data_IF_103183161918
#
_entry.id   IF_103183161918
#
_cell.length_a   1.000
_cell.length_b   1.000
_cell.length_c   1.000
_cell.angle_alpha   90.00
_cell.angle_beta   90.00
_cell.angle_gamma   90.00
#
_symmetry.space_group_name_H-M   'P 1'
#
loop_
_entity.id
_entity.type
_entity.pdbx_description
1 polymer ?
#
# COMPACT_ATOMS: atom_id res chain seq x y z
N UNK A 1 -24.19 22.67 -61.44
CA UNK A 1 -26.10 23.09 -60.94
C UNK A 1 -25.47 24.10 -59.26
N UNK A 2 -24.71 24.97 -59.12
CA UNK A 2 -26.72 25.38 -58.46
C UNK A 2 -27.37 24.85 -57.11
N UNK A 3 -27.01 25.65 -56.18
CA UNK A 3 -26.83 26.74 -55.22
C UNK A 3 -27.59 26.89 -54.39
N UNK A 4 -26.86 27.63 -53.15
CA UNK A 4 -27.67 28.93 -52.54
C UNK A 4 -28.48 27.98 -51.27
N UNK A 5 -28.89 27.87 -50.26
CA UNK A 5 -28.64 29.33 -49.28
C UNK A 5 -29.22 29.51 -47.79
N UNK A 6 -28.98 29.73 -46.96
CA UNK A 6 -30.01 30.61 -45.66
C UNK A 6 -31.12 29.81 -45.05
N UNK A 7 -31.88 30.07 -44.24
CA UNK A 7 -31.20 31.11 -43.17
C UNK A 7 -32.02 30.53 -41.54
N UNK A 8 -32.01 31.25 -40.41
CA UNK A 8 -32.29 31.51 -39.18
C UNK A 8 -32.86 30.59 -38.48
N UNK A 9 -32.63 31.35 -36.78
CA UNK A 9 -33.02 31.82 -36.09
C UNK A 9 -33.93 31.99 -34.88
N UNK A 10 -33.94 31.83 -33.97
CA UNK A 10 -34.92 32.07 -32.68
C UNK A 10 -35.59 31.03 -32.12
N UNK A 11 -35.19 30.87 -30.64
CA UNK A 11 -35.28 31.31 -29.47
C UNK A 11 -36.66 31.26 -28.81
N UNK A 12 -36.84 31.17 -27.17
CA UNK A 12 -37.52 31.07 -26.08
C UNK A 12 -38.47 30.71 -25.60
N UNK A 13 -37.97 29.74 -24.64
CA UNK A 13 -39.10 30.28 -23.24
C UNK A 13 -40.27 30.15 -23.21
N UNK A 14 -40.98 29.16 -22.53
CA UNK A 14 -42.20 29.71 -21.76
C UNK A 14 -42.23 28.24 -21.01
N UNK A 15 -42.73 28.85 -19.76
CA UNK A 15 -43.26 28.31 -18.25
C UNK A 15 -44.40 27.50 -18.45
N UNK A 16 -45.45 26.68 -18.20
CA UNK A 16 -45.61 26.16 -17.13
C UNK A 16 -45.95 24.96 -16.23
N UNK A 17 -45.80 25.56 -15.05
CA UNK A 17 -46.67 24.41 -14.17
C UNK A 17 -48.33 24.22 -14.14
N UNK A 18 -48.15 23.54 -14.80
CA UNK A 18 -50.23 23.00 -13.52
C UNK A 18 -49.47 21.26 -13.03
N UNK A 19 -50.10 21.24 -11.41
CA UNK A 19 -50.34 20.08 -10.88
C UNK A 19 -51.25 19.19 -11.22
N UNK A 20 -51.32 18.09 -10.42
CA UNK A 20 -51.51 16.57 -10.84
C UNK A 20 -53.14 16.53 -10.87
N UNK A 21 -53.76 15.16 -10.94
CA UNK A 21 -54.06 14.44 -9.39
C UNK A 21 -53.86 13.04 -9.57
N UNK A 22 -53.86 12.21 -8.92
CA UNK A 22 -53.89 10.81 -8.21
C UNK A 22 -55.14 10.24 -8.81
N UNK A 23 -55.10 8.69 -9.21
CA UNK A 23 -56.18 8.10 -8.31
C UNK A 23 -55.31 6.57 -9.71
N UNK A 24 -55.42 5.42 -9.15
CA UNK A 24 -55.44 3.97 -9.76
C UNK A 24 -54.57 2.76 -9.10
N UNK A 25 -55.48 2.30 -8.04
CA UNK A 25 -54.32 1.03 -7.53
C UNK A 25 -54.49 -0.35 -8.18
N UNK A 26 -54.12 -0.86 -8.61
CA UNK A 26 -53.87 -2.52 -8.92
C UNK A 26 -52.92 -3.18 -8.05
N UNK A 27 -53.41 -4.16 -6.97
CA UNK A 27 -52.46 -4.96 -6.28
C UNK A 27 -52.38 -5.85 -7.13
N UNK A 28 -50.78 -6.51 -7.08
CA UNK A 28 -50.35 -7.71 -7.69
C UNK A 28 -49.69 -7.86 -6.47
N UNK A 29 -50.41 -9.15 -5.83
CA UNK A 29 -49.29 -10.14 -4.87
C UNK A 29 -48.20 -11.13 -5.35
N UNK A 30 -46.84 -10.51 -5.74
CA UNK A 30 -45.95 -11.75 -5.35
C UNK A 30 -45.66 -11.72 -4.12
N UNK A 31 -45.44 -13.21 -3.17
CA UNK A 31 -45.05 -13.29 -2.81
C UNK A 31 -43.31 -13.30 -2.86
N UNK A 32 -42.24 -12.88 -2.57
CA UNK A 32 -41.18 -12.75 -1.78
C UNK A 32 -40.65 -12.44 -0.82
N UNK A 33 -40.21 -13.27 -0.13
CA UNK A 33 -39.61 -12.86 1.48
C UNK A 33 -38.35 -12.21 1.27
N UNK A 34 -38.62 -10.83 1.22
CA UNK A 34 -37.46 -10.14 1.31
C UNK A 34 -36.95 -9.76 2.88
N UNK A 35 -35.60 -10.70 3.27
CA UNK A 35 -35.29 -10.22 4.55
C UNK A 35 -34.83 -8.87 4.52
N UNK A 36 -34.96 -8.13 5.00
CA UNK A 36 -34.57 -6.60 4.89
C UNK A 36 -34.35 -6.71 6.22
N UNK A 37 -32.76 -7.08 6.61
CA UNK A 37 -31.96 -6.44 7.60
C UNK A 37 -32.39 -5.17 7.81
N UNK A 38 -32.64 -4.26 8.73
CA UNK A 38 -33.10 -3.22 9.52
C UNK A 38 -31.81 -2.38 9.16
N UNK A 39 -31.68 -1.32 9.05
CA UNK A 39 -30.31 -0.47 8.88
C UNK A 39 -30.69 0.34 10.35
N UNK A 40 -29.74 -0.15 11.08
CA UNK A 40 -29.82 0.55 11.92
C UNK A 40 -28.72 1.38 12.56
N UNK A 41 -29.27 2.60 11.46
CA UNK A 41 -28.51 3.91 12.15
C UNK A 41 -28.65 4.30 13.82
N UNK A 42 -27.08 3.73 14.49
CA UNK A 42 -27.22 4.30 15.82
C UNK A 42 -25.95 5.04 15.85
N UNK A 43 -26.71 5.99 16.73
CA UNK A 43 -25.35 7.33 17.44
C UNK A 43 -24.74 5.79 18.44
N UNK A 44 -23.30 5.92 18.81
CA UNK A 44 -22.27 5.38 19.11
C UNK A 44 -23.11 4.88 21.05
N UNK A 45 -23.90 3.72 21.27
CA UNK A 45 -24.55 3.86 22.25
C UNK A 45 -24.67 2.90 23.49
N UNK A 46 -24.88 2.58 24.28
CA UNK A 46 -24.99 1.72 25.30
C UNK A 46 -24.93 0.11 24.80
N UNK A 47 -25.70 -0.12 23.84
CA UNK A 47 -26.52 -1.29 23.28
C UNK A 47 -25.23 -1.99 22.33
N UNK A 48 -24.42 -1.31 21.55
CA UNK A 48 -23.45 -1.84 20.79
C UNK A 48 -23.00 -2.29 21.53
N UNK A 49 -21.66 -1.85 22.31
CA UNK A 49 -21.12 -1.82 23.73
C UNK A 49 -21.29 -3.48 24.07
N UNK A 50 -22.81 -3.85 24.41
CA UNK A 50 -22.60 -5.42 24.86
C UNK A 50 -22.78 -6.31 23.96
N UNK A 51 -23.25 -5.48 22.51
CA UNK A 51 -23.08 -6.76 21.80
C UNK A 51 -21.59 -7.19 21.31
N UNK A 52 -20.91 -6.15 21.34
CA UNK A 52 -19.18 -6.39 21.05
C UNK A 52 -18.47 -7.11 22.13
N UNK A 53 -18.85 -6.99 23.79
CA UNK A 53 -18.46 -7.90 24.69
C UNK A 53 -18.83 -9.17 24.04
N UNK A 54 -19.96 -9.78 23.45
CA UNK A 54 -20.53 -10.94 23.40
C UNK A 54 -19.31 -11.62 22.01
N UNK A 55 -19.39 -10.67 21.29
CA UNK A 55 -18.72 -11.18 19.97
C UNK A 55 -17.09 -11.33 20.32
N UNK A 56 -16.72 -10.69 21.20
CA UNK A 56 -15.09 -10.70 21.41
C UNK A 56 -15.07 -12.24 22.60
N UNK A 57 -15.90 -12.48 23.02
CA UNK A 57 -15.72 -13.42 24.16
C UNK A 57 -15.83 -14.87 23.37
N UNK A 58 -16.58 -14.44 22.40
CA UNK A 58 -16.85 -15.93 21.47
C UNK A 58 -15.87 -16.13 20.37
N UNK A 59 -15.49 -14.86 20.10
CA UNK A 59 -13.90 -15.28 19.00
C UNK A 59 -12.65 -15.30 19.91
N UNK A 60 -12.44 -14.78 20.89
CA UNK A 60 -11.91 -15.36 21.93
C UNK A 60 -11.87 -17.51 22.56
N UNK A 61 -12.86 -17.61 22.40
CA UNK A 61 -12.88 -19.22 22.60
C UNK A 61 -12.24 -19.55 21.40
N UNK A 62 -12.00 -19.03 20.67
CA UNK A 62 -11.26 -20.07 18.81
C UNK A 62 -9.86 -19.55 18.23
N UNK A 63 -9.43 -18.43 19.41
CA UNK A 63 -8.10 -17.56 18.96
C UNK A 63 -8.13 -17.01 20.00
N UNK A 64 -6.44 -16.55 20.33
CA UNK A 64 -5.76 -15.68 21.25
C UNK A 64 -5.49 -14.35 21.18
N UNK A 65 -5.83 -13.90 19.64
CA UNK A 65 -5.86 -12.02 19.49
C UNK A 65 -6.95 -12.06 18.29
N UNK A 66 -7.60 -11.13 18.94
CA UNK A 66 -8.95 -10.91 18.60
C UNK A 66 -8.98 -9.68 18.22
N UNK A 67 -9.79 -8.95 17.52
CA UNK A 67 -9.70 -7.32 17.17
C UNK A 67 -11.31 -6.93 18.15
N UNK A 68 -11.27 -5.81 18.54
CA UNK A 68 -11.79 -4.64 18.79
C UNK A 68 -11.82 -3.70 17.70
N UNK A 69 -13.31 -2.99 17.55
CA UNK A 69 -13.09 -1.88 16.55
C UNK A 69 -14.18 -0.96 16.73
N UNK A 70 -14.02 0.32 16.26
CA UNK A 70 -15.25 1.39 16.06
C UNK A 70 -15.35 1.32 14.13
N UNK A 71 -16.20 1.74 13.65
CA UNK A 71 -16.51 2.09 12.37
C UNK A 71 -17.04 3.76 12.62
N UNK A 72 -16.43 4.91 11.73
CA UNK A 72 -17.06 5.95 12.13
C UNK A 72 -17.11 6.44 10.46
N UNK A 73 -17.79 7.94 10.33
CA UNK A 73 -17.76 8.25 8.91
C UNK A 73 -16.26 8.84 8.82
N UNK A 74 -15.98 8.59 7.52
CA UNK A 74 -14.98 9.29 7.15
C UNK A 74 -14.57 11.13 6.46
N UNK A 75 -15.53 11.79 6.94
CA UNK A 75 -16.10 12.94 6.48
C UNK A 75 -15.31 13.80 6.78
N UNK A 76 -15.02 13.95 7.95
CA UNK A 76 -14.39 14.79 9.19
C UNK A 76 -12.87 14.17 9.47
N UNK A 77 -12.41 13.55 9.19
CA UNK A 77 -11.02 12.33 9.36
C UNK A 77 -10.36 11.97 7.65
N UNK A 78 -9.25 12.25 7.28
CA UNK A 78 -8.75 11.82 6.21
C UNK A 78 -7.84 10.90 6.37
N UNK A 79 -7.00 10.50 5.47
CA UNK A 79 -5.71 9.39 6.15
C UNK A 79 -4.30 10.68 6.14
N UNK A 80 -4.27 12.00 5.74
CA UNK A 80 -3.27 12.51 5.99
C UNK A 80 -3.62 13.21 7.30
N UNK A 81 -4.35 13.51 7.97
CA UNK A 81 -5.04 14.44 9.09
C UNK A 81 -4.98 12.89 10.20
N UNK A 82 -5.52 11.95 9.84
CA UNK A 82 -4.96 10.72 10.75
C UNK A 82 -3.53 10.53 11.29
N UNK A 83 -3.12 10.56 10.29
CA UNK A 83 -1.68 10.06 10.39
C UNK A 83 -0.74 11.46 11.25
N UNK A 84 -1.21 12.80 10.72
CA UNK A 84 -0.89 13.60 12.09
C UNK A 84 -1.45 14.07 13.49
N UNK A 85 -2.87 13.04 13.39
CA UNK A 85 -3.29 13.06 14.74
C UNK A 85 -1.91 12.28 15.87
N UNK A 86 -1.68 11.11 14.68
CA UNK A 86 -0.74 9.79 15.64
C UNK A 86 0.51 10.62 15.74
N UNK A 87 1.15 10.87 14.71
CA UNK A 87 2.43 11.74 14.69
C UNK A 87 2.99 12.73 14.41
N UNK A 88 3.12 13.37 15.29
CA UNK A 88 3.53 15.11 15.50
C UNK A 88 4.92 15.41 14.43
N UNK A 89 4.84 17.06 13.96
CA UNK A 89 6.03 17.28 13.53
C UNK A 89 7.33 16.84 13.47
N UNK A 90 7.27 16.88 14.69
CA UNK A 90 9.04 17.27 15.28
C UNK A 90 9.52 15.73 15.74
N UNK A 91 8.59 14.90 15.36
CA UNK A 91 8.55 13.03 16.21
C UNK A 91 8.94 12.42 15.14
N UNK A 92 10.57 12.35 14.23
CA UNK A 92 11.16 12.06 13.11
C UNK A 92 11.65 10.26 13.41
N UNK A 93 11.46 9.94 14.81
CA UNK A 93 11.69 8.58 15.25
C UNK A 93 11.21 7.45 15.27
N UNK A 94 9.91 8.18 15.33
CA UNK A 94 8.52 7.14 15.91
C UNK A 94 7.87 6.77 14.75
N UNK A 95 8.43 5.28 14.85
CA UNK A 95 8.05 3.76 13.95
C UNK A 95 6.39 4.26 13.52
N UNK A 96 6.56 4.19 12.22
CA UNK A 96 4.88 4.67 11.61
C UNK A 96 4.81 4.55 10.09
N UNK A 97 3.35 4.84 9.78
CA UNK A 97 3.04 4.35 8.16
C UNK A 97 1.79 5.32 7.51
N UNK A 98 1.87 5.73 6.54
CA UNK A 98 0.79 5.87 6.02
C UNK A 98 0.47 4.94 4.70
N UNK A 99 -0.11 4.07 4.30
CA UNK A 99 0.17 3.34 2.92
C UNK A 99 -1.09 4.10 2.11
N UNK A 100 -1.23 4.51 0.99
CA UNK A 100 -2.42 4.71 0.11
C UNK A 100 -2.66 3.61 -1.36
N UNK A 101 -3.25 3.82 -2.03
CA UNK A 101 -3.48 3.07 -3.24
C UNK A 101 -3.65 3.62 -4.01
N UNK A 102 -3.82 3.49 -5.46
CA UNK A 102 -4.41 3.83 -6.42
C UNK A 102 -4.22 3.25 -7.76
N UNK A 103 -5.96 3.06 -8.33
CA UNK A 103 -6.37 2.28 -9.11
C UNK A 103 -5.63 2.79 -10.79
N UNK A 104 -4.59 1.87 -11.25
CA UNK A 104 -4.63 2.07 -12.71
C UNK A 104 -5.84 2.13 -13.69
N UNK A 105 -6.38 3.74 -14.06
CA UNK A 105 -7.16 3.73 -14.93
C UNK A 105 -6.61 4.26 -16.41
N UNK A 106 -7.56 4.25 -17.54
CA UNK A 106 -7.14 4.08 -18.73
C UNK A 106 -7.12 6.11 -18.55
N UNK A 107 -7.22 7.10 -18.09
CA UNK A 107 -7.34 8.49 -18.51
C UNK A 107 -7.13 9.43 -17.09
N UNK A 108 -7.82 8.47 -15.86
CA UNK A 108 -7.82 9.12 -14.98
C UNK A 108 -7.53 7.98 -13.60
N UNK A 109 -6.51 8.16 -12.87
CA UNK A 109 -6.26 7.93 -11.63
C UNK A 109 -7.40 7.83 -10.70
N UNK A 110 -7.91 7.12 -10.34
CA UNK A 110 -8.82 6.82 -8.55
C UNK A 110 -7.90 6.32 -7.94
N UNK A 111 -8.56 7.32 -6.89
CA UNK A 111 -8.08 6.74 -5.40
C UNK A 111 -8.34 5.31 -5.22
N UNK A 112 -7.89 4.22 -4.93
CA UNK A 112 -7.95 2.99 -4.75
C UNK A 112 -9.03 2.76 -3.06
N UNK A 113 -9.20 1.26 -3.32
CA UNK A 113 -10.38 1.60 -1.59
C UNK A 113 -10.28 1.90 -0.37
N UNK A 114 -8.90 1.37 -0.54
CA UNK A 114 -8.45 1.37 0.80
C UNK A 114 -7.07 2.30 1.28
N UNK A 115 -6.96 3.14 2.18
CA UNK A 115 -5.51 3.53 2.73
C UNK A 115 -5.68 2.98 4.49
N UNK A 116 -4.16 2.56 4.72
CA UNK A 116 -4.12 1.96 6.36
C UNK A 116 -2.68 3.57 7.21
N UNK A 117 -3.40 3.55 7.90
CA UNK A 117 -2.26 4.13 9.36
C UNK A 117 -2.23 3.47 10.19
N UNK A 118 -0.83 3.42 10.52
CA UNK A 118 -0.29 3.06 11.99
C UNK A 118 0.68 3.88 12.34
N UNK A 119 0.84 3.56 13.77
CA UNK A 119 2.18 4.59 14.47
C UNK A 119 2.67 3.71 15.89
N UNK A 120 3.43 4.17 16.63
CA UNK A 120 4.06 3.25 17.58
C UNK A 120 3.42 1.85 17.56
N UNK A 121 4.85 1.07 16.74
CA UNK A 121 3.98 -0.25 17.07
C UNK A 121 4.13 -0.81 18.57
N UNK A 122 3.56 -2.03 19.09
CA UNK A 122 3.90 -2.49 20.18
C UNK A 122 5.18 -3.71 20.30
N UNK A 123 6.00 -3.72 19.10
CA UNK A 123 7.41 -4.57 18.76
C UNK A 123 7.75 -3.99 17.69
N UNK A 124 8.96 -3.82 17.86
CA UNK A 124 9.96 -3.56 17.26
C UNK A 124 10.91 -4.29 16.57
N UNK A 125 11.32 -4.39 15.56
CA UNK A 125 12.39 -5.55 14.85
C UNK A 125 13.23 -4.78 14.08
N UNK A 126 14.91 -4.67 14.20
CA UNK A 126 15.71 -4.12 13.77
C UNK A 126 16.85 -5.05 13.62
N UNK A 127 17.27 -5.08 12.11
CA UNK A 127 18.39 -6.16 11.81
C UNK A 127 19.35 -5.71 11.35
N UNK A 128 20.36 -5.84 11.28
CA UNK A 128 22.09 -5.44 10.59
C UNK A 128 23.20 -6.33 10.57
N UNK A 129 23.15 -7.27 9.39
CA UNK A 129 23.62 -8.27 9.25
C UNK A 129 23.27 -9.68 10.52
N UNK A 130 23.76 -10.43 11.27
CA UNK A 130 23.68 -11.20 11.85
C UNK A 130 23.17 -10.74 13.35
N UNK A 131 23.04 -9.24 13.71
CA UNK A 131 22.55 -8.52 14.98
C UNK A 131 21.27 -8.08 14.75
N UNK A 132 20.00 -8.71 15.61
CA UNK A 132 19.15 -8.29 15.61
C UNK A 132 18.96 -7.64 17.35
N UNK A 133 17.91 -6.28 16.77
CA UNK A 133 17.74 -5.80 18.04
C UNK A 133 15.80 -5.84 18.32
N UNK A 134 15.05 -6.22 18.86
CA UNK A 134 13.34 -6.47 19.72
C UNK A 134 13.68 -5.33 20.66
N UNK A 135 12.98 -4.27 20.40
CA UNK A 135 12.07 -3.47 21.27
C UNK A 135 10.69 -3.94 21.49
N UNK A 136 10.23 -4.69 22.48
CA UNK A 136 8.85 -4.52 22.91
C UNK A 136 8.66 -3.61 23.74
N UNK A 137 7.39 -2.55 23.08
CA UNK A 137 7.39 -1.20 23.77
C UNK A 137 6.39 -0.99 24.85
N UNK A 138 5.50 -2.41 24.97
CA UNK A 138 4.66 -2.32 25.93
C UNK A 138 5.58 -2.78 27.13
N UNK A 139 6.29 -3.51 27.49
CA UNK A 139 6.93 -4.05 28.52
C UNK A 139 8.32 -3.08 28.81
N UNK A 140 8.86 -2.22 27.77
CA UNK A 140 9.93 -1.44 27.98
C UNK A 140 11.15 -1.97 27.72
N UNK A 141 11.63 -2.88 26.83
CA UNK A 141 12.75 -3.96 27.29
C UNK A 141 12.89 -4.22 25.58
N UNK A 142 14.17 -3.81 25.87
CA UNK A 142 15.26 -3.54 24.41
C UNK A 142 15.64 -5.33 24.94
N UNK A 143 15.92 -6.34 23.87
CA UNK A 143 16.39 -7.66 23.42
C UNK A 143 17.46 -7.08 22.18
N UNK A 144 18.28 -8.03 22.62
CA UNK A 144 19.52 -8.04 21.35
C UNK A 144 20.14 -9.89 21.09
N UNK A 145 20.02 -10.14 19.63
CA UNK A 145 20.43 -11.54 19.83
C UNK A 145 21.01 -11.46 18.31
N UNK A 146 21.76 -12.81 18.12
CA UNK A 146 22.66 -13.09 17.02
C UNK A 146 21.81 -14.18 16.33
N UNK A 147 21.55 -13.76 15.07
CA UNK A 147 20.20 -14.88 14.22
C UNK A 147 21.26 -14.51 13.36
N UNK A 148 21.29 -16.45 12.32
CA UNK A 148 21.49 -16.28 10.82
C UNK A 148 21.07 -15.86 10.06
N UNK A 149 19.75 -15.88 10.22
CA UNK A 149 18.55 -15.26 9.04
C UNK A 149 17.74 -14.61 9.94
N UNK A 150 17.52 -13.04 9.99
CA UNK A 150 16.54 -12.16 10.44
C UNK A 150 15.34 -11.96 10.23
N UNK A 151 15.40 -12.73 8.93
CA UNK A 151 13.70 -13.12 8.38
C UNK A 151 12.93 -14.07 9.34
N UNK A 152 13.86 -14.98 10.58
CA UNK A 152 12.68 -15.76 11.02
C UNK A 152 12.35 -15.12 12.75
N UNK A 153 12.60 -14.21 13.11
CA UNK A 153 12.59 -13.76 14.45
C UNK A 153 11.18 -12.90 14.16
N UNK A 154 10.91 -12.43 13.31
CA UNK A 154 8.79 -12.06 13.06
C UNK A 154 7.79 -13.22 12.99
N UNK A 155 8.36 -14.34 12.33
CA UNK A 155 7.82 -15.27 12.26
C UNK A 155 8.31 -15.74 13.64
N UNK A 156 8.90 -16.05 14.27
CA UNK A 156 9.35 -16.71 15.90
C UNK A 156 8.28 -16.12 16.50
N UNK A 157 8.30 -15.06 16.88
CA UNK A 157 7.36 -14.03 17.47
C UNK A 157 5.68 -14.41 17.06
N UNK A 158 5.31 -14.87 16.16
CA UNK A 158 3.94 -14.84 15.73
C UNK A 158 3.40 -16.33 15.40
N UNK A 159 4.49 -17.25 15.45
CA UNK A 159 4.20 -18.75 15.83
C UNK A 159 2.97 -19.33 16.68
N UNK A 160 3.17 -18.68 17.46
CA UNK A 160 1.75 -19.26 18.35
C UNK A 160 0.11 -18.25 18.21
N UNK A 161 0.22 -17.07 17.62
CA UNK A 161 -0.81 -16.44 17.30
C UNK A 161 -1.93 -17.23 16.27
N UNK A 162 -2.80 -16.88 16.74
CA UNK A 162 -4.14 -17.57 16.36
C UNK A 162 -5.33 -16.10 16.05
N UNK A 163 -4.94 -15.59 15.11
CA UNK A 163 -6.05 -14.25 14.82
C UNK A 163 -7.44 -14.93 14.53
N UNK A 164 -7.93 -14.35 15.09
CA UNK A 164 -9.46 -14.40 14.45
C UNK A 164 -9.81 -13.30 13.77
N UNK A 165 -11.11 -13.51 12.96
CA UNK A 165 -11.26 -12.32 11.40
C UNK A 165 -12.74 -12.72 11.87
N UNK A 166 -13.51 -11.06 12.68
CA UNK A 166 -14.55 -10.87 12.89
C UNK A 166 -15.13 -10.33 11.80
N UNK A 167 -16.60 -10.15 11.61
CA UNK A 167 -17.27 -9.84 10.19
C UNK A 167 -17.16 -8.60 10.30
N UNK A 168 -17.22 -7.63 11.00
CA UNK A 168 -16.82 -6.31 10.82
C UNK A 168 -15.70 -5.42 10.32
N UNK A 169 -14.61 -6.09 10.24
CA UNK A 169 -13.54 -5.74 9.45
C UNK A 169 -13.57 -5.68 8.02
N UNK A 170 -12.78 -4.77 7.37
CA UNK A 170 -12.86 -4.61 6.15
C UNK A 170 -11.65 -5.53 5.59
N UNK A 171 -11.84 -5.97 4.41
CA UNK A 171 -11.34 -6.32 3.23
C UNK A 171 -9.75 -5.86 2.87
N UNK A 172 -9.04 -5.63 4.13
CA UNK A 172 -7.98 -4.95 3.86
C UNK A 172 -7.35 -5.49 5.06
N UNK A 173 -5.48 -4.56 5.00
CA UNK A 173 -5.18 -4.97 5.97
C UNK A 173 -5.09 -4.25 7.58
N UNK A 174 -5.92 -5.21 8.14
CA UNK A 174 -6.35 -4.38 9.18
C UNK A 174 -5.06 -4.66 10.51
N UNK A 175 -3.60 -4.76 10.73
CA UNK A 175 -2.82 -4.77 11.53
C UNK A 175 -2.01 -5.88 11.37
N UNK A 176 -0.57 -6.06 12.00
CA UNK A 176 0.54 -6.69 12.04
C UNK A 176 1.64 -6.04 11.85
N UNK A 177 2.95 -6.81 11.40
CA UNK A 177 4.05 -6.35 10.82
C UNK A 177 4.41 -5.35 9.29
N UNK A 178 4.68 -3.90 9.56
CA UNK A 178 4.43 -3.42 8.50
C UNK A 178 6.16 -2.80 8.76
N UNK A 179 6.56 -2.46 7.53
CA UNK A 179 8.13 -2.41 7.43
C UNK A 179 8.64 -2.22 6.50
N UNK A 180 10.26 -2.08 6.65
CA UNK A 180 11.02 -2.74 5.01
C UNK A 180 11.85 -3.83 4.98
N UNK A 181 12.31 -4.63 4.11
CA UNK A 181 13.21 -5.93 3.76
C UNK A 181 14.23 -4.64 2.73
N UNK A 182 15.17 -4.39 3.32
CA UNK A 182 16.69 -3.94 2.27
C UNK A 182 16.81 -4.94 1.16
N UNK A 183 17.66 -4.47 0.29
CA UNK A 183 17.96 -5.16 -1.01
C UNK A 183 18.94 -6.12 -0.11
N UNK A 184 19.56 -5.73 0.67
CA UNK A 184 20.83 -6.75 0.94
C UNK A 184 20.23 -7.61 2.06
N UNK A 185 18.92 -7.85 2.37
CA UNK A 185 17.96 -8.99 2.69
C UNK A 185 18.23 -10.25 1.74
N UNK A 186 18.86 -9.91 0.51
CA UNK A 186 19.22 -11.21 -0.28
C UNK A 186 20.43 -12.01 0.33
N UNK A 187 21.41 -11.29 0.93
CA UNK A 187 22.70 -12.07 1.34
C UNK A 187 21.76 -13.01 2.80
N UNK A 188 20.92 -12.71 3.23
CA UNK A 188 20.39 -13.97 4.11
C UNK A 188 20.10 -15.23 3.84
N UNK A 189 19.80 -15.03 2.02
CA UNK A 189 18.72 -16.17 1.17
C UNK A 189 20.22 -16.60 0.51
N UNK A 190 20.78 -16.18 -0.23
CA UNK A 190 22.07 -16.68 -0.80
C UNK A 190 23.43 -16.34 -0.57
N UNK A 191 23.47 -16.88 0.46
CA UNK A 191 24.68 -16.52 1.63
C UNK A 191 26.06 -17.34 1.22
N UNK A 192 26.09 -18.11 0.28
CA UNK A 192 27.19 -18.98 -0.62
C UNK A 192 27.55 -18.07 -1.77
N UNK A 193 26.97 -17.17 -2.24
CA UNK A 193 27.00 -16.41 -3.50
C UNK A 193 27.23 -15.30 -3.22
N UNK A 194 26.50 -14.56 -2.18
CA UNK A 194 26.37 -12.95 -1.62
C UNK A 194 26.64 -13.14 -0.08
N UNK A 195 27.91 -13.49 0.52
CA UNK A 195 27.69 -13.11 1.72
C UNK A 195 28.11 -11.66 2.02
N UNK A 196 27.68 -11.43 3.63
CA UNK A 196 27.75 -9.79 3.92
C UNK A 196 29.29 -9.69 3.71
N UNK A 197 30.21 -10.18 4.23
CA UNK A 197 31.72 -9.87 4.17
C UNK A 197 32.09 -9.55 2.46
N UNK A 198 31.37 -9.94 1.59
CA UNK A 198 31.48 -9.53 0.17
C UNK A 198 30.68 -8.24 -0.30
N UNK A 199 30.30 -7.81 0.78
CA UNK A 199 29.07 -6.49 0.15
C UNK A 199 30.22 -5.44 -0.26
N UNK A 200 29.64 -4.37 -0.85
CA UNK A 200 29.86 -3.47 -1.27
C UNK A 200 29.80 -2.64 0.12
N UNK A 201 31.02 -1.35 0.12
CA UNK A 201 31.03 -0.49 0.99
C UNK A 201 29.56 -0.10 1.16
N UNK A 202 29.30 -0.13 2.73
CA UNK A 202 27.93 0.55 3.31
C UNK A 202 28.45 2.09 3.91
N UNK A 203 27.87 2.96 3.00
CA UNK A 203 27.66 4.35 3.17
C UNK A 203 26.38 5.19 3.89
N UNK A 204 25.79 4.20 4.16
CA UNK A 204 24.24 4.70 4.52
C UNK A 204 23.87 4.20 6.01
N UNK A 205 24.59 2.91 6.64
CA UNK A 205 24.42 2.08 7.50
C UNK A 205 23.07 1.92 8.28
N UNK A 206 21.93 1.95 7.31
CA UNK A 206 20.74 1.86 7.24
C UNK A 206 20.53 0.18 7.39
N UNK A 207 19.86 -0.34 8.50
CA UNK A 207 19.15 -1.71 8.82
C UNK A 207 19.22 -2.50 7.49
N UNK A 208 18.94 -3.73 7.59
CA UNK A 208 18.57 -4.39 6.06
C UNK A 208 17.14 -4.91 6.64
N UNK A 209 16.66 -4.84 7.78
CA UNK A 209 15.26 -5.38 8.37
C UNK A 209 14.76 -4.14 8.98
N UNK A 210 13.53 -3.69 8.78
CA UNK A 210 13.16 -2.64 10.10
C UNK A 210 11.31 -3.00 9.86
N UNK A 211 10.94 -3.80 11.12
CA UNK A 211 9.61 -4.16 10.91
C UNK A 211 9.00 -3.98 12.21
N UNK A 212 7.92 -3.06 12.40
CA UNK A 212 6.82 -2.64 13.54
C UNK A 212 6.16 -3.50 13.52
N UNK A 213 5.43 -4.39 14.58
CA UNK A 213 4.50 -4.71 14.79
C UNK A 213 2.65 -3.84 15.62
N UNK A 214 1.99 -3.87 14.66
CA UNK A 214 0.89 -2.70 14.73
C UNK A 214 -0.12 -3.40 15.37
N UNK A 215 -0.53 -3.33 16.11
CA UNK A 215 -2.08 -3.66 16.88
C UNK A 215 -3.12 -2.64 16.63
N UNK A 216 -2.58 -1.32 16.35
CA UNK A 216 -3.16 -0.07 16.49
C UNK A 216 -3.14 0.16 14.74
N UNK A 217 -4.72 0.36 14.06
CA UNK A 217 -4.72 1.09 12.86
C UNK A 217 -5.51 1.43 12.85
N UNK A 218 -5.40 2.34 11.93
CA UNK A 218 -6.68 2.90 11.21
C UNK A 218 -6.99 2.90 9.57
N UNK A 219 -7.78 2.06 9.54
CA UNK A 219 -8.31 1.70 7.90
C UNK A 219 -9.27 2.62 7.39
N UNK A 220 -9.11 2.80 6.37
CA UNK A 220 -10.10 4.28 5.37
C UNK A 220 -10.70 3.59 4.27
N UNK A 221 -12.15 3.04 4.34
CA UNK A 221 -12.98 2.24 3.26
C UNK A 221 -13.31 3.77 2.22
N UNK A 222 -12.84 4.13 1.12
CA UNK A 222 -13.41 5.46 0.94
C UNK A 222 -14.15 5.04 -0.12
N UNK A 223 -14.38 4.19 -0.73
CA UNK A 223 -15.78 3.68 -1.10
C UNK A 223 -17.48 3.57 -0.27
N UNK A 224 -17.20 3.01 1.05
CA UNK A 224 -18.06 3.58 2.11
C UNK A 224 -18.16 4.86 2.57
N UNK A 225 -17.12 5.91 2.62
CA UNK A 225 -16.80 6.40 3.20
C UNK A 225 -17.02 6.38 5.33
N UNK A 226 -16.69 4.85 5.52
CA UNK A 226 -16.06 4.69 6.71
C UNK A 226 -14.24 4.81 6.79
N UNK A 227 -14.17 4.98 8.07
CA UNK A 227 -13.08 4.74 9.01
C UNK A 227 -13.15 3.90 10.12
N UNK A 228 -12.35 2.87 9.56
CA UNK A 228 -12.45 1.45 10.92
C UNK A 228 -11.13 1.53 11.88
N UNK A 229 -11.01 2.10 13.08
CA UNK A 229 -10.52 2.37 14.09
C UNK A 229 -10.35 1.10 14.97
N UNK A 230 -9.15 -0.01 14.77
CA UNK A 230 -9.02 -0.96 15.13
C UNK A 230 -7.68 -1.16 16.21
N UNK A 231 -8.29 -2.23 17.10
CA UNK A 231 -7.25 -2.43 17.89
C UNK A 231 -7.08 -3.69 18.56
N UNK A 232 -6.23 -4.61 17.89
CA UNK A 232 -5.80 -6.08 18.08
C UNK A 232 -5.29 -6.37 19.59
N UNK A 233 -6.25 -7.13 20.51
CA UNK A 233 -6.09 -8.14 21.66
C UNK A 233 -5.23 -9.37 22.12
N UNK A 234 -4.32 -9.43 22.65
CA UNK A 234 -3.65 -10.87 22.51
C UNK A 234 -3.49 -11.32 23.99
N UNK A 235 -4.98 -12.15 24.21
CA UNK A 235 -5.70 -12.72 25.54
C UNK A 235 -4.45 -13.71 26.01
N UNK A 236 -3.66 -13.73 25.63
CA UNK A 236 -2.73 -14.69 26.21
C UNK A 236 -2.27 -14.07 27.37
N UNK A 237 -1.76 -12.24 27.19
CA UNK A 237 -1.38 -11.32 27.83
C UNK A 237 -1.79 -11.06 29.43
N UNK A 238 -3.16 -12.03 29.75
CA UNK A 238 -4.69 -11.37 30.30
C UNK A 238 -4.68 -12.81 31.31
N UNK A 239 -5.36 -12.29 32.94
CA UNK A 239 -5.43 -13.36 33.70
C UNK A 239 -7.17 -13.86 33.08
N UNK A 240 -8.11 -13.38 32.59
CA UNK A 240 -9.42 -13.54 31.90
C UNK A 240 -9.34 -12.95 30.80
N UNK A 241 -10.56 -13.19 29.70
CA UNK A 241 -11.12 -12.73 28.76
C UNK A 241 -11.90 -11.43 28.92
N UNK A 242 -12.44 -10.88 30.30
CA UNK A 242 -12.62 -10.13 30.76
C UNK A 242 -11.87 -8.79 30.87
N UNK A 243 -10.83 -9.26 31.62
CA UNK A 243 -9.51 -8.51 32.02
C UNK A 243 -8.93 -7.90 30.36
N UNK A 244 -9.05 -8.80 29.28
CA UNK A 244 -8.31 -8.37 27.82
C UNK A 244 -9.45 -7.65 27.41
N UNK A 245 -10.63 -7.88 27.18
CA UNK A 245 -11.77 -7.56 26.69
C UNK A 245 -11.69 -5.77 27.56
N UNK A 246 -11.92 -5.69 28.86
CA UNK A 246 -11.74 -4.04 28.98
C UNK A 246 -10.41 -3.37 29.30
N UNK A 247 -9.64 -3.80 28.98
CA UNK A 247 -8.35 -2.95 28.85
C UNK A 247 -8.14 -2.96 27.06
N UNK A 248 -8.40 -3.82 26.27
CA UNK A 248 -8.34 -3.97 25.10
C UNK A 248 -9.72 -2.19 24.66
N UNK A 249 -10.63 -2.39 25.08
CA UNK A 249 -11.41 -1.55 24.70
C UNK A 249 -11.43 0.40 25.56
N UNK A 250 -10.52 0.20 26.15
CA UNK A 250 -9.41 1.37 27.15
C UNK A 250 -8.83 1.81 25.86
N UNK A 251 -8.25 0.36 25.90
CA UNK A 251 -6.82 1.02 24.43
C UNK A 251 -7.58 1.82 22.98
N UNK A 252 -8.36 0.86 22.67
CA UNK A 252 -9.57 1.51 21.62
C UNK A 252 -10.07 2.99 21.51
N UNK A 253 -10.71 3.17 22.96
CA UNK A 253 -10.94 4.46 23.27
C UNK A 253 -10.08 5.31 23.06
N UNK A 254 -9.16 5.29 23.89
CA UNK A 254 -7.37 6.05 23.84
C UNK A 254 -7.40 6.63 22.26
N UNK A 255 -7.28 5.24 21.38
CA UNK A 255 -6.61 5.48 20.20
C UNK A 255 -8.01 6.33 18.84
N UNK A 256 -8.95 6.21 19.65
CA UNK A 256 -10.20 6.85 19.03
C UNK A 256 -10.22 8.52 19.49
N UNK A 257 -9.93 8.79 20.75
CA UNK A 257 -9.88 10.08 21.11
C UNK A 257 -8.70 10.77 20.35
N UNK A 258 -7.61 9.98 19.96
CA UNK A 258 -6.64 10.64 19.56
C UNK A 258 -6.40 11.29 18.20
N UNK A 259 -7.74 10.91 17.30
CA UNK A 259 -8.47 10.73 16.03
C UNK A 259 -9.49 11.94 16.08
N UNK A 260 -10.61 11.61 17.21
CA UNK A 260 -11.93 12.44 17.19
C UNK A 260 -12.11 13.53 18.06
N UNK A 261 -10.86 13.72 19.04
CA UNK A 261 -11.43 14.72 20.19
C UNK A 261 -10.71 15.62 20.17
N UNK A 262 -9.33 15.83 19.20
CA UNK A 262 -8.46 16.58 19.49
C UNK A 262 -8.43 17.84 18.14
N UNK A 263 -8.37 18.81 18.29
CA UNK A 263 -7.95 19.93 17.36
C UNK A 263 -6.86 19.32 15.91
N UNK A 264 -7.75 19.15 14.94
CA UNK A 264 -6.84 18.27 14.05
C UNK A 264 -5.73 19.00 13.81
N UNK A 265 -4.64 18.57 13.88
CA UNK A 265 -3.20 19.43 13.65
C UNK A 265 -3.77 19.88 12.20
N UNK A 266 -3.31 21.73 12.23
CA UNK A 266 -3.10 22.61 11.14
C UNK A 266 -2.18 22.21 10.30
N UNK A 267 -2.17 21.25 9.29
CA UNK A 267 -1.51 21.40 8.16
C UNK A 267 -1.67 22.81 7.20
N UNK A 268 -0.39 23.31 6.85
CA UNK A 268 0.01 24.19 5.98
C UNK A 268 -0.54 23.67 4.76
N UNK A 269 -1.10 24.96 3.91
CA UNK A 269 -2.17 24.56 3.13
C UNK A 269 -0.96 24.16 2.11
N UNK A 270 -0.82 22.94 1.36
CA UNK A 270 0.55 22.55 0.37
C UNK A 270 -0.23 23.26 -1.47
N UNK A 271 1.07 23.66 -2.26
CA UNK A 271 0.73 24.03 -3.30
C UNK A 271 1.47 23.14 -4.31
N UNK A 272 1.20 22.53 -5.75
CA UNK A 272 2.27 22.07 -6.09
C UNK A 272 1.86 22.57 -7.37
N UNK A 273 3.36 23.29 -8.34
CA UNK A 273 3.05 23.58 -9.84
C UNK A 273 3.58 22.27 -10.53
N UNK A 274 2.38 22.16 -11.22
CA UNK A 274 2.79 21.05 -12.08
C UNK A 274 3.45 21.33 -13.48
N UNK A 275 4.87 21.89 -13.39
CA UNK A 275 5.33 21.79 -14.29
C UNK A 275 6.26 21.14 -15.18
N UNK A 276 5.56 19.82 -15.66
CA UNK A 276 6.27 18.36 -15.83
C UNK A 276 7.08 18.60 -17.01
N UNK A 277 6.97 19.79 -17.78
CA UNK A 277 7.58 20.04 -18.92
C UNK A 277 9.10 20.97 -18.23
N UNK A 278 9.61 21.10 -17.18
CA UNK A 278 10.84 21.69 -17.53
C UNK A 278 11.51 20.54 -15.96
N UNK A 279 12.46 20.49 -16.84
CA UNK A 279 13.40 19.79 -16.07
C UNK A 279 14.38 20.30 -14.77
N UNK A 280 13.73 19.64 -13.65
CA UNK A 280 14.64 20.64 -12.16
C UNK A 280 15.98 20.40 -12.31
N UNK A 281 16.62 21.53 -11.88
CA UNK A 281 18.49 21.46 -11.80
C UNK A 281 19.08 20.21 -12.01
N UNK A 282 19.69 19.88 -12.65
CA UNK A 282 20.34 18.50 -12.75
C UNK A 282 20.96 18.09 -10.97
N UNK A 283 20.76 16.56 -10.93
CA UNK A 283 21.10 16.36 -9.51
C UNK A 283 22.93 16.24 -9.83
N UNK A 284 23.68 16.84 -9.17
CA UNK A 284 24.88 16.75 -9.19
C UNK A 284 25.57 15.91 -8.55
N UNK A 285 24.94 15.27 -7.11
CA UNK A 285 25.83 14.44 -6.21
C UNK A 285 25.02 13.26 -6.43
N UNK A 286 25.88 12.13 -7.48
CA UNK A 286 25.71 10.77 -7.43
C UNK A 286 26.60 10.10 -6.71
N UNK A 287 26.21 8.88 -6.31
CA UNK A 287 27.41 7.92 -6.21
C UNK A 287 28.96 7.19 -7.30
N UNK A 288 28.05 7.56 -8.23
CA UNK A 288 29.04 6.86 -9.77
C UNK A 288 28.84 8.15 -10.90
N UNK A 289 29.63 8.23 -11.89
CA UNK A 289 29.93 9.43 -12.91
C UNK A 289 28.99 8.47 -14.02
N UNK A 290 28.81 9.74 -15.06
CA UNK A 290 28.29 9.12 -15.92
C UNK A 290 29.26 8.07 -16.68
N UNK A 291 30.48 8.06 -17.08
CA UNK A 291 31.14 7.56 -17.99
C UNK A 291 31.28 6.22 -16.91
N UNK A 292 31.70 6.05 -15.56
CA UNK A 292 31.27 4.77 -14.78
C UNK A 292 29.91 4.23 -15.03
N UNK A 293 28.96 4.92 -15.26
CA UNK A 293 27.66 3.94 -15.48
C UNK A 293 28.05 3.43 -16.45
N UNK A 294 28.40 4.19 -17.53
CA UNK A 294 28.14 3.79 -19.00
C UNK A 294 29.54 2.43 -19.15
N UNK A 295 30.17 2.61 -18.85
CA UNK A 295 31.02 0.95 -18.25
C UNK A 295 30.77 0.11 -17.73
N UNK A 296 30.07 0.21 -16.92
CA UNK A 296 28.89 -0.79 -15.99
C UNK A 296 27.99 -1.30 -17.22
N UNK A 297 27.52 -0.83 -18.02
CA UNK A 297 26.74 -0.82 -19.15
C UNK A 297 27.31 -1.96 -20.22
N UNK A 298 28.11 -1.21 -20.35
CA UNK A 298 29.41 -1.82 -21.08
C UNK A 298 30.01 -3.24 -20.89
N UNK A 299 30.58 -3.55 -19.67
CA UNK A 299 30.42 -4.61 -18.57
C UNK A 299 29.37 -5.68 -18.89
N UNK A 300 28.52 -5.19 -18.49
CA UNK A 300 26.78 -5.85 -18.25
C UNK A 300 26.65 -6.62 -19.84
N UNK A 301 27.08 -5.60 -20.79
CA UNK A 301 26.73 -6.14 -22.34
C UNK A 301 27.77 -7.46 -22.43
N UNK A 302 28.98 -7.37 -22.10
CA UNK A 302 30.00 -8.81 -22.55
C UNK A 302 29.52 -9.43 -21.63
N UNK A 303 29.31 -9.46 -20.23
CA UNK A 303 28.53 -10.67 -20.03
C UNK A 303 27.30 -11.65 -20.14
N UNK A 304 26.47 -10.69 -20.87
CA UNK A 304 25.26 -10.97 -21.72
C UNK A 304 25.62 -11.82 -22.93
N UNK A 305 26.75 -11.20 -23.42
CA UNK A 305 27.36 -12.16 -24.71
C UNK A 305 27.84 -13.65 -24.86
N UNK A 306 28.72 -13.42 -22.76
CA UNK A 306 29.61 -14.73 -22.93
C UNK A 306 28.61 -15.51 -22.20
N UNK A 307 27.24 -15.33 -22.09
CA UNK A 307 25.89 -15.73 -21.67
C UNK A 307 26.32 -16.29 -20.08
N UNK A 308 26.62 -15.35 -19.03
CA UNK A 308 26.56 -15.33 -18.34
C UNK A 308 25.26 -15.15 -17.27
N UNK A 309 25.02 -14.33 -18.30
CA UNK A 309 23.90 -13.74 -17.65
C UNK A 309 22.95 -13.37 -18.73
N UNK A 310 21.34 -13.31 -18.63
CA UNK A 310 20.46 -12.88 -19.52
C UNK A 310 20.47 -11.57 -19.48
N UNK A 311 19.84 -10.84 -18.37
CA UNK A 311 19.96 -9.37 -18.26
C UNK A 311 20.24 -9.04 -16.32
N UNK A 312 20.62 -7.76 -16.37
CA UNK A 312 21.01 -7.51 -15.30
C UNK A 312 19.97 -5.64 -15.34
N UNK A 313 19.75 -5.41 -13.80
CA UNK A 313 19.51 -4.13 -13.84
C UNK A 313 20.19 -3.37 -12.98
N UNK A 314 20.93 -2.31 -13.60
CA UNK A 314 22.14 -1.26 -12.83
C UNK A 314 21.39 -0.36 -12.09
N UNK A 315 21.62 -0.02 -11.22
CA UNK A 315 21.41 1.35 -10.50
C UNK A 315 22.15 2.20 -10.53
N UNK A 316 22.06 3.69 -9.94
CA UNK A 316 22.39 4.47 -9.49
C UNK A 316 21.81 5.73 -8.31
N UNK A 317 23.15 5.85 -7.18
CA UNK A 317 22.14 6.88 -6.67
C UNK A 317 22.09 8.09 -6.33
N UNK A 318 20.96 9.01 -6.76
CA UNK A 318 21.08 10.29 -6.60
C UNK A 318 20.93 11.10 -4.77
N UNK A 319 21.45 12.08 -4.73
CA UNK A 319 21.30 12.58 -3.75
C UNK A 319 21.41 14.16 -3.39
N UNK A 320 19.91 14.71 -2.90
CA UNK A 320 20.11 15.81 -2.52
C UNK A 320 19.94 16.32 -0.74
N UNK A 321 20.13 17.72 -0.59
CA UNK A 321 20.06 17.91 0.58
C UNK A 321 18.70 19.27 0.39
N UNK A 322 17.62 19.07 1.56
CA UNK A 322 16.70 19.69 1.43
C UNK A 322 16.04 19.82 2.90
N UNK A 323 15.79 20.99 2.95
CA UNK A 323 15.17 21.11 4.72
C UNK A 323 13.38 20.82 4.73
N UNK A 324 13.00 20.53 3.03
CA UNK A 324 11.41 19.86 3.24
C UNK A 324 10.95 19.43 4.31
N UNK A 325 9.72 19.23 5.35
CA UNK A 325 9.39 18.15 6.25
C UNK A 325 9.46 16.91 5.07
N UNK A 326 9.64 15.76 4.98
CA UNK A 326 9.39 14.47 4.25
C UNK A 326 8.41 14.27 4.11
N UNK A 327 7.29 14.01 5.24
CA UNK A 327 5.39 14.60 5.30
C UNK A 327 4.99 15.61 3.82
N UNK A 328 5.77 16.08 3.72
CA UNK A 328 5.16 17.41 2.73
C UNK A 328 5.65 16.82 1.26
N UNK A 329 6.87 16.15 1.46
CA UNK A 329 7.39 15.60 0.11
C UNK A 329 6.20 14.31 -0.43
N UNK A 330 5.96 13.39 0.49
CA UNK A 330 5.00 12.75 0.25
C UNK A 330 3.58 13.83 -0.05
N UNK A 331 2.95 14.28 0.56
CA UNK A 331 1.97 15.15 -0.01
C UNK A 331 2.26 15.60 -1.13
N UNK A 332 3.37 16.22 -1.60
CA UNK A 332 3.20 16.62 -3.15
C UNK A 332 3.97 15.45 -4.02
N UNK A 333 4.12 14.57 -3.71
CA UNK A 333 4.37 13.16 -4.54
C UNK A 333 2.89 12.59 -4.31
N UNK A 334 1.82 12.16 -3.62
CA UNK A 334 0.34 11.80 -4.13
C UNK A 334 -0.34 12.57 -5.23
N UNK A 335 -0.11 13.98 -5.70
CA UNK A 335 -0.39 14.54 -6.19
C UNK A 335 0.72 14.73 -7.87
N UNK A 336 1.75 14.62 -7.30
CA UNK A 336 2.70 14.52 -8.79
C UNK A 336 2.62 13.17 -9.65
N UNK A 337 2.97 12.09 -8.75
CA UNK A 337 2.46 10.70 -9.19
C UNK A 337 1.75 10.08 -8.38
N UNK A 338 0.91 9.90 -8.62
CA UNK A 338 0.01 8.67 -8.05
C UNK A 338 0.33 7.57 -8.11
N UNK A 339 0.56 6.20 -7.48
CA UNK A 339 0.73 5.23 -8.08
C UNK A 339 -0.25 4.04 -7.19
N UNK A 340 -0.67 2.38 -7.12
CA UNK A 340 -0.66 2.03 -6.91
C UNK A 340 -0.21 1.65 -5.61
N UNK A 341 1.14 1.71 -4.98
CA UNK A 341 1.76 1.82 -3.85
C UNK A 341 2.14 3.13 -3.63
N UNK A 342 1.62 3.84 -2.69
CA UNK A 342 2.08 4.96 -2.23
C UNK A 342 2.60 5.00 -0.93
N UNK A 343 3.81 4.99 -0.44
CA UNK A 343 4.46 4.55 0.93
C UNK A 343 4.40 6.10 1.44
N UNK A 344 4.34 6.56 2.81
CA UNK A 344 4.91 7.26 3.98
C UNK A 344 5.27 6.02 4.95
N UNK A 345 6.68 5.74 5.20
CA UNK A 345 6.76 4.63 5.84
C UNK A 345 8.53 5.79 6.53
N UNK A 346 7.58 5.77 8.48
CA UNK A 346 9.14 6.08 8.59
C UNK A 346 9.68 4.88 10.06
N UNK A 347 11.07 4.70 9.74
CA UNK A 347 11.74 4.03 9.99
C UNK A 347 12.68 4.47 10.90
N UNK A 348 13.61 3.84 12.06
CA UNK A 348 14.33 3.98 12.83
C UNK A 348 15.66 4.52 11.61
N UNK A 349 16.21 5.64 11.94
CA UNK A 349 17.26 6.01 11.06
C UNK A 349 16.96 6.78 9.38
N UNK A 350 15.53 6.39 8.99
CA UNK A 350 15.27 6.57 7.79
C UNK A 350 13.74 7.01 7.54
N UNK A 351 13.44 7.62 6.95
CA UNK A 351 12.18 7.96 6.33
C UNK A 351 12.20 7.56 4.79
N UNK A 352 10.88 6.53 4.45
CA UNK A 352 10.64 5.99 3.30
C UNK A 352 9.63 6.96 2.42
N UNK A 353 9.63 7.91 1.63
CA UNK A 353 8.76 8.27 0.86
C UNK A 353 8.92 7.75 -0.36
N UNK A 354 7.79 7.00 -1.21
CA UNK A 354 8.00 6.14 -2.57
C UNK A 354 6.08 6.33 -2.98
N UNK A 355 6.69 5.84 -4.29
CA UNK A 355 4.92 5.78 -5.23
C UNK A 355 5.44 4.53 -6.08
N UNK A 356 5.37 3.57 -5.58
CA UNK A 356 6.22 2.22 -6.90
C UNK A 356 4.49 1.86 -8.15
N UNK A 357 5.23 1.93 -8.97
CA UNK A 357 3.86 1.11 -9.95
C UNK A 357 3.96 0.04 -9.93
N UNK A 358 4.60 -0.84 -9.10
CA UNK A 358 4.99 -2.51 -8.96
C UNK A 358 5.00 -3.23 -7.83
N UNK A 359 4.25 -4.31 -7.54
CA UNK A 359 4.51 -5.24 -6.46
C UNK A 359 5.68 -6.54 -6.88
N UNK A 360 6.18 -6.71 -5.73
CA UNK A 360 7.13 -7.59 -5.48
C UNK A 360 6.22 -9.42 -5.63
N UNK A 361 5.11 -9.20 -4.66
CA UNK A 361 4.72 -9.91 -3.83
C UNK A 361 3.09 -9.09 -3.41
N UNK A 362 2.16 -10.37 -3.71
CA UNK A 362 1.21 -10.03 -2.50
C UNK A 362 -0.01 -11.47 -2.39
N UNK A 363 0.11 -11.58 -0.98
CA UNK A 363 -0.41 -12.95 -0.28
C UNK A 363 -1.74 -12.29 0.37
N UNK A 364 -2.92 -13.50 -0.26
CA UNK A 364 -4.14 -13.02 0.44
C UNK A 364 -5.03 -14.02 -0.06
N UNK A 365 -5.64 -14.71 0.94
CA UNK A 365 -6.48 -16.23 0.96
C UNK A 365 -5.66 -17.00 0.70
N UNK A 366 -4.60 -17.25 0.83
CA UNK A 366 -3.29 -18.87 0.41
C UNK A 366 -3.25 -18.54 -1.13
N UNK A 367 -3.52 -16.90 -1.86
CA UNK A 367 -3.11 -17.18 -2.98
C UNK A 367 -1.74 -16.20 -3.01
N UNK A 368 -1.02 -16.74 -3.99
CA UNK A 368 -0.11 -15.92 -4.24
C UNK A 368 0.12 -14.87 -5.68
N UNK A 369 -0.02 -13.59 -5.22
CA UNK A 369 0.21 -12.97 -6.73
C UNK A 369 1.31 -12.21 -6.63
N UNK A 370 1.84 -12.13 -7.86
CA UNK A 370 3.19 -11.30 -8.69
C UNK A 370 2.78 -11.11 -9.74
N UNK A 371 3.21 -9.98 -9.89
CA UNK A 371 2.97 -9.23 -11.20
C UNK A 371 4.05 -7.74 -11.68
N UNK A 372 4.99 -8.75 -12.66
CA UNK A 372 6.00 -8.44 -13.05
C UNK A 372 5.65 -7.19 -14.18
N UNK A 373 6.12 -6.08 -14.14
CA UNK A 373 6.36 -5.11 -15.43
C UNK A 373 7.86 -5.26 -15.76
N UNK A 374 7.56 -5.22 -17.26
CA UNK A 374 8.94 -4.27 -18.22
C UNK A 374 8.53 -3.71 -19.47
N UNK A 375 9.14 -3.33 -20.06
CA UNK A 375 8.99 -2.64 -21.73
C UNK A 375 8.02 -1.43 -21.45
N UNK A 376 8.83 -0.39 -21.33
CA UNK A 376 8.15 0.94 -20.76
C UNK A 376 8.33 1.94 -21.94
N UNK A 377 6.94 2.43 -22.18
CA UNK A 377 7.05 3.75 -22.95
C UNK A 377 6.06 5.02 -22.21
N UNK A 378 6.20 5.92 -23.01
CA UNK A 378 5.51 7.15 -22.82
C UNK A 378 3.95 7.27 -23.07
N UNK A 379 3.42 7.99 -21.83
CA UNK A 379 1.91 8.02 -22.66
C UNK A 379 1.93 8.80 -23.83
N UNK A 380 0.84 8.61 -25.09
CA UNK A 380 0.69 9.60 -26.14
C UNK A 380 0.05 11.04 -26.08
N UNK A 381 -0.04 12.05 -26.28
CA UNK A 381 -0.47 13.23 -26.28
C UNK A 381 -1.55 12.84 -26.92
N UNK A 382 -2.29 12.43 -27.44
CA UNK A 382 -3.25 12.24 -28.09
C UNK A 382 -4.00 10.04 -27.72
N UNK A 383 -5.03 10.36 -27.94
CA UNK A 383 -5.59 8.54 -27.45
C UNK A 383 -5.09 7.51 -28.66
N UNK A 384 -4.80 8.22 -29.86
CA UNK A 384 -4.81 7.55 -31.22
C UNK A 384 -3.22 7.52 -31.29
N UNK A 385 -1.80 8.42 -30.96
CA UNK A 385 -0.48 8.22 -30.41
C UNK A 385 -0.45 7.08 -29.40
N UNK A 386 -1.17 7.19 -28.28
CA UNK A 386 -1.33 6.32 -27.15
C UNK A 386 -1.37 4.96 -27.61
N UNK A 387 -2.15 4.90 -28.64
CA UNK A 387 -2.79 3.28 -29.52
C UNK A 387 -1.39 2.82 -30.03
N UNK A 388 -0.73 3.73 -30.64
CA UNK A 388 0.46 3.34 -32.03
C UNK A 388 1.23 2.98 -31.04
N UNK A 389 1.40 3.62 -29.97
CA UNK A 389 2.75 3.31 -29.17
C UNK A 389 2.45 2.30 -28.37
N UNK A 390 1.42 1.74 -27.96
CA UNK A 390 0.87 0.33 -27.19
C UNK A 390 1.06 -0.74 -28.31
N UNK A 391 0.82 -0.41 -29.46
CA UNK A 391 0.94 -1.36 -30.68
C UNK A 391 2.42 -1.67 -31.07
N UNK A 392 3.02 -0.66 -30.62
CA UNK A 392 4.93 -0.70 -31.05
C UNK A 392 5.15 -1.54 -29.86
N UNK A 393 5.12 -0.81 -28.08
CA UNK A 393 5.62 -2.07 -27.34
C UNK A 393 5.44 -3.20 -27.62
N UNK A 394 4.22 -3.60 -28.08
CA UNK A 394 3.40 -5.03 -28.02
C UNK A 394 4.54 -6.10 -29.43
N UNK A 395 4.91 -5.18 -30.12
CA UNK A 395 5.52 -5.75 -31.68
C UNK A 395 7.20 -5.55 -31.38
N UNK A 396 7.81 -4.72 -30.55
CA UNK A 396 8.94 -4.92 -30.49
C UNK A 396 9.42 -5.45 -29.24
N UNK A 397 9.92 -6.77 -30.42
CA UNK A 397 10.57 -8.86 -29.51
C UNK A 397 11.83 -8.11 -28.64
N UNK A 398 12.30 -7.60 -28.17
CA UNK A 398 13.33 -7.06 -27.36
C UNK A 398 12.01 -6.75 -26.35
N UNK A 399 11.43 -5.90 -26.04
CA UNK A 399 10.68 -5.92 -25.15
C UNK A 399 9.89 -6.95 -24.55
N UNK A 400 9.30 -7.92 -25.65
CA UNK A 400 8.64 -8.96 -24.95
C UNK A 400 9.20 -10.53 -25.09
N UNK A 401 10.69 -10.12 -24.97
CA UNK A 401 11.70 -11.51 -24.75
C UNK A 401 11.71 -11.09 -23.49
N UNK A 402 11.73 -10.00 -22.82
CA UNK A 402 12.70 -9.43 -21.66
C UNK A 402 11.53 -9.74 -20.43
N UNK A 403 10.25 -9.11 -20.97
CA UNK A 403 9.26 -9.54 -19.77
C UNK A 403 8.75 -10.84 -20.13
N UNK A 404 8.88 -11.65 -21.16
CA UNK A 404 8.18 -12.89 -21.29
C UNK A 404 9.61 -13.77 -20.19
N UNK A 405 11.16 -13.53 -20.19
CA UNK A 405 11.73 -14.35 -18.79
C UNK A 405 10.91 -13.67 -17.55
N UNK A 406 10.98 -12.17 -16.95
CA UNK A 406 10.61 -12.22 -15.96
C UNK A 406 9.15 -12.73 -15.58
N UNK A 407 8.30 -13.64 -16.67
CA UNK A 407 6.87 -14.01 -15.99
C UNK A 407 7.65 -15.03 -15.96
N UNK A 408 8.45 -15.91 -16.48
CA UNK A 408 8.91 -17.28 -16.22
C UNK A 408 10.10 -17.11 -14.96
N UNK A 409 10.32 -16.22 -14.20
CA UNK A 409 11.38 -15.88 -13.29
C UNK A 409 10.00 -16.02 -12.11
N UNK A 410 8.99 -15.05 -12.25
CA UNK A 410 8.26 -15.27 -11.25
C UNK A 410 7.12 -16.04 -11.37
N UNK A 411 6.92 -17.27 -12.54
CA UNK A 411 6.62 -18.79 -12.10
C UNK A 411 7.46 -19.18 -11.51
N UNK A 412 8.78 -19.55 -12.02
CA UNK A 412 10.09 -19.89 -11.09
C UNK A 412 9.47 -19.81 -9.35
N UNK A 413 9.62 -18.77 -8.71
CA UNK A 413 9.58 -18.38 -7.79
C UNK A 413 8.10 -18.57 -7.19
N UNK A 414 7.01 -18.06 -7.96
CA UNK A 414 6.03 -18.52 -7.13
C UNK A 414 5.59 -20.20 -6.84
N UNK A 415 6.60 -20.67 -7.82
CA UNK A 415 6.44 -22.53 -7.74
C UNK A 415 7.15 -22.81 -6.44
N UNK A 416 8.15 -22.11 -6.08
CA UNK A 416 9.20 -22.49 -5.02
C UNK A 416 7.69 -22.62 -3.60
N UNK A 417 6.87 -21.53 -3.46
CA UNK A 417 6.13 -22.10 -2.40
C UNK A 417 4.44 -22.33 -2.48
N UNK A 418 4.31 -22.88 -3.73
CA UNK A 418 2.41 -22.82 -4.33
C UNK A 418 2.88 -24.40 -4.08
N UNK A 419 1.26 -25.24 -4.78
CA UNK A 419 0.80 -26.28 -4.40
C UNK A 419 0.97 -26.72 -6.08
N UNK A 420 2.40 -27.81 -6.20
CA UNK A 420 2.34 -28.05 -7.72
C UNK A 420 1.61 -27.89 -8.49
N UNK A 421 1.70 -27.36 -9.74
CA UNK A 421 0.44 -27.67 -10.67
C UNK A 421 -0.32 -26.27 -10.24
N UNK A 422 -0.50 -25.88 -9.11
CA UNK A 422 -1.57 -24.34 -9.25
C UNK A 422 -1.13 -23.58 -9.81
N UNK A 423 0.40 -23.02 -10.13
CA UNK A 423 0.75 -21.96 -10.46
C UNK A 423 0.29 -21.77 -12.03
N UNK A 424 -0.53 -20.34 -12.48
CA UNK A 424 -0.81 -19.92 -13.49
C UNK A 424 -1.08 -18.55 -13.79
N UNK A 425 -0.55 -18.46 -15.28
CA UNK A 425 -0.17 -17.10 -16.48
C UNK A 425 -1.70 -16.48 -16.21
N UNK A 426 -2.32 -15.81 -15.39
CA UNK A 426 -3.72 -15.51 -15.66
C UNK A 426 -3.83 -14.00 -16.52
N UNK A 427 -3.04 -13.20 -16.76
CA UNK A 427 -2.87 -12.54 -18.12
C UNK A 427 -1.57 -12.27 -18.26
N UNK A 428 -1.00 -12.24 -19.62
CA UNK A 428 0.11 -12.60 -20.77
C UNK A 428 0.15 -10.82 -21.26
N UNK A 429 0.83 -10.59 -21.41
CA UNK A 429 1.63 -9.36 -22.39
C UNK A 429 0.47 -8.24 -22.26
N UNK A 430 -0.37 -7.84 -21.26
CA UNK A 430 -1.10 -6.62 -21.39
C UNK A 430 -0.66 -5.77 -20.85
N UNK A 431 -0.77 -3.93 -21.44
CA UNK A 431 -0.25 -2.87 -21.43
C UNK A 431 -1.22 -2.38 -20.47
N UNK A 432 -0.76 -1.73 -19.48
CA UNK A 432 -1.00 -0.99 -17.92
C UNK A 432 -0.86 0.27 -18.32
N UNK A 433 -1.51 1.49 -18.06
CA UNK A 433 -1.60 2.72 -18.06
C UNK A 433 -1.57 3.67 -16.75
N UNK A 434 -0.01 4.13 -16.84
CA UNK A 434 0.00 5.00 -15.39
C UNK A 434 -0.30 6.33 -15.75
N UNK A 435 0.04 7.51 -15.35
CA UNK A 435 0.01 8.80 -15.54
C UNK A 435 0.51 9.72 -16.64
N UNK A 436 2.37 8.80 -16.28
CA UNK A 436 2.99 9.56 -17.83
C UNK A 436 3.74 8.25 -18.49
N UNK A 437 3.81 7.18 -18.57
CA UNK A 437 3.85 6.06 -19.01
C UNK A 437 2.86 4.58 -19.19
N UNK A 438 3.57 3.81 -19.96
CA UNK A 438 2.99 2.37 -20.16
C UNK A 438 3.37 1.10 -19.76
N UNK A 439 3.29 0.28 -19.28
CA UNK A 439 4.37 -1.00 -19.17
C UNK A 439 3.76 -1.97 -19.72
N UNK A 440 4.26 -3.45 -19.93
CA UNK A 440 3.89 -4.51 -20.90
C UNK A 440 3.90 -5.03 -19.29
N UNK A 441 2.96 -5.89 -18.89
CA UNK A 441 2.89 -6.34 -17.78
C UNK A 441 1.89 -7.77 -17.45
N UNK A 442 2.23 -8.52 -17.06
CA UNK A 442 1.28 -9.98 -16.49
C UNK A 442 0.93 -10.30 -15.05
N UNK A 443 0.63 -11.20 -15.49
CA UNK A 443 0.24 -11.64 -13.72
C UNK A 443 -0.15 -13.39 -13.79
N UNK A 444 0.98 -13.47 -12.68
CA UNK A 444 1.13 -15.29 -12.37
C UNK A 444 1.15 -14.99 -11.00
N UNK A 445 0.16 -16.49 -10.29
CA UNK A 445 -1.08 -16.51 -9.50
C UNK A 445 -0.83 -18.13 -9.28
#
# INVERSE_FOLDING_TARGET
MQTLSFSNRLSLSSHRHCQAPVTGISAWRSSSVSCARPLKCISLSSDSLVVDATEFKEAAKNGNLVPLHTCIFSDQLTPVTAYRCLVKEDDRDAPSFLFESVEPGSRVSSVGRYSVVGAQPAIEIVAKEDKVSIMDHEAGTLTEEIVEDAMMVPKRISEAWKPQLTDGLPDAFCGGWVGYFSYDTVRYMEKKKLPFSRAPKDDRNLPDIHLGLYDDVIVFDHVEKKAYIIHWVMIDRYSSIEDAYSDGMKRLEKLLARVLDIDPPRLSPGSVKLHTQHFGPLLKNSNMTSDEYKQAVLRAKEHIQAGDIFQIVLSQRFERRTFADPFEIYRALRVVNPSPYMTYLQARGCILVASSPEILTRVKNNRVVNRPLAGTVRRGKTPEEDKVLEEQLLKDPKQCAEHTMLVDLGRNDTGKVSKHGSVKVERLMNVERYSHVMHISSTVR
#
